data_IF_482612272197
#
_entry.id   IF_482612272197
#
_cell.length_a   1.000
_cell.length_b   1.000
_cell.length_c   1.000
_cell.angle_alpha   90.00
_cell.angle_beta   90.00
_cell.angle_gamma   90.00
#
_symmetry.space_group_name_H-M   'P 1'
#
loop_
_entity.id
_entity.type
_entity.pdbx_description
1 polymer ?
#
# COMPACT_ATOMS: atom_id res chain seq x y z
N UNK A 1 9.56 -27.15 -51.03
CA UNK A 1 9.91 -25.78 -50.72
C UNK A 1 9.56 -25.30 -49.17
N UNK A 2 10.21 -25.62 -48.26
CA UNK A 2 9.47 -25.29 -46.98
C UNK A 2 10.11 -23.67 -46.23
N UNK A 3 8.96 -22.41 -46.17
CA UNK A 3 9.50 -21.73 -46.13
C UNK A 3 8.99 -21.32 -44.49
N UNK A 4 11.00 -20.85 -44.39
CA UNK A 4 10.95 -20.66 -42.79
C UNK A 4 9.98 -19.47 -42.38
N UNK A 5 9.38 -19.13 -41.56
CA UNK A 5 8.69 -18.44 -41.13
C UNK A 5 9.48 -17.84 -39.47
N UNK A 6 10.23 -16.59 -40.10
CA UNK A 6 11.02 -15.98 -38.81
C UNK A 6 10.01 -14.84 -38.64
N UNK A 7 10.02 -15.64 -37.18
CA UNK A 7 9.24 -14.64 -35.82
C UNK A 7 9.94 -13.48 -35.74
N UNK A 8 10.11 -12.57 -36.22
CA UNK A 8 10.76 -11.30 -35.48
C UNK A 8 10.25 -10.67 -34.24
N UNK A 9 10.57 -11.08 -33.23
CA UNK A 9 10.55 -10.99 -31.56
C UNK A 9 10.69 -9.94 -31.22
N UNK A 10 9.88 -8.95 -31.13
CA UNK A 10 9.31 -7.25 -30.66
C UNK A 10 9.77 -7.80 -29.24
N UNK A 11 11.04 -7.23 -28.94
CA UNK A 11 11.85 -6.59 -28.04
C UNK A 11 10.46 -5.98 -26.79
N UNK A 12 9.57 -6.57 -26.04
CA UNK A 12 8.76 -5.69 -25.22
C UNK A 12 9.86 -5.20 -24.25
N UNK A 13 10.12 -3.74 -23.76
CA UNK A 13 10.80 -3.20 -22.44
C UNK A 13 9.44 -2.37 -21.47
N UNK A 14 9.85 -2.55 -20.46
CA UNK A 14 9.07 -2.05 -19.03
C UNK A 14 9.96 -1.95 -18.22
N UNK A 15 8.97 -1.63 -17.05
CA UNK A 15 9.90 -1.29 -15.44
C UNK A 15 8.94 -1.96 -14.83
N UNK A 16 9.65 -2.51 -13.85
CA UNK A 16 8.81 -3.24 -12.88
C UNK A 16 9.14 -3.24 -11.71
N UNK A 17 7.78 -2.47 -10.73
CA UNK A 17 7.82 -1.76 -9.17
C UNK A 17 7.26 -2.91 -8.45
N UNK A 18 7.42 -2.45 -7.10
CA UNK A 18 6.42 -3.49 -5.86
C UNK A 18 6.36 -2.06 -5.04
N UNK A 19 4.45 -1.97 -4.71
CA UNK A 19 4.18 -0.77 -3.59
C UNK A 19 3.21 -1.19 -2.79
N UNK A 20 2.91 -0.69 -1.95
CA UNK A 20 1.54 -1.35 -0.79
C UNK A 20 0.35 -0.45 -1.88
N UNK A 21 -0.16 -1.39 -2.03
CA UNK A 21 -1.76 -1.27 -2.90
C UNK A 21 -2.76 -0.77 -1.80
N UNK A 22 -2.21 -1.45 -0.43
CA UNK A 22 -3.65 -1.25 0.30
C UNK A 22 -2.87 -1.46 1.78
N UNK A 23 -3.53 -0.61 3.07
CA UNK A 23 -3.25 -0.99 4.18
C UNK A 23 -4.19 -1.24 5.03
N UNK A 24 -4.49 -2.30 5.71
CA UNK A 24 -5.62 -2.84 6.30
C UNK A 24 -5.80 -2.15 7.95
N UNK A 25 -6.13 -1.82 8.50
CA UNK A 25 -6.15 -1.53 10.55
C UNK A 25 -7.45 -2.75 10.60
N UNK A 26 -6.97 -3.76 11.59
CA UNK A 26 -8.19 -4.36 12.48
C UNK A 26 -8.01 -4.00 13.59
N UNK A 27 -9.10 -3.48 14.13
CA UNK A 27 -9.13 -2.83 15.94
C UNK A 27 -10.38 -3.58 16.21
N UNK A 28 -10.33 -5.05 16.59
CA UNK A 28 -11.68 -6.19 17.06
C UNK A 28 -11.10 -5.92 18.76
N UNK A 29 -12.73 -5.64 18.97
CA UNK A 29 -13.23 -5.44 20.24
C UNK A 29 -12.40 -6.54 20.91
N UNK A 30 -11.85 -6.36 21.88
CA UNK A 30 -11.21 -7.00 23.18
C UNK A 30 -9.99 -8.22 22.39
N UNK A 31 -9.62 -7.73 20.64
CA UNK A 31 -8.35 -8.29 20.43
C UNK A 31 -7.26 -7.24 20.26
N UNK A 32 -6.19 -8.31 19.52
CA UNK A 32 -5.15 -7.60 19.37
C UNK A 32 -5.13 -6.60 18.33
N UNK A 33 -5.43 -5.75 18.08
CA UNK A 33 -4.90 -4.98 16.53
C UNK A 33 -4.09 -5.33 15.89
N UNK A 34 -4.17 -5.42 14.40
CA UNK A 34 -3.22 -5.72 13.21
C UNK A 34 -3.20 -4.94 12.03
N UNK A 35 -2.07 -4.50 11.59
CA UNK A 35 -1.87 -3.92 10.37
C UNK A 35 -1.77 -4.93 9.09
N UNK A 36 -2.19 -4.78 8.11
CA UNK A 36 -2.35 -6.34 6.86
C UNK A 36 -2.07 -4.78 5.54
N UNK A 37 -1.28 -4.92 5.45
CA UNK A 37 -0.02 -4.38 3.90
C UNK A 37 -0.36 -5.57 2.58
N UNK A 38 -0.98 -4.91 1.72
CA UNK A 38 -0.97 -5.96 0.48
C UNK A 38 -0.33 -5.02 -0.56
N UNK A 39 0.64 -5.58 -0.96
CA UNK A 39 1.51 -5.36 -1.92
C UNK A 39 1.15 -6.51 -3.52
N UNK A 40 1.05 -4.85 -3.90
CA UNK A 40 1.21 -5.23 -5.90
C UNK A 40 2.30 -5.08 -6.63
N UNK A 41 2.69 -5.93 -7.56
CA UNK A 41 3.45 -5.59 -8.46
C UNK A 41 2.99 -5.47 -9.69
N UNK A 42 3.75 -4.30 -10.12
CA UNK A 42 3.44 -3.43 -11.36
C UNK A 42 4.19 -3.91 -12.36
N UNK A 43 4.05 -3.97 -13.68
CA UNK A 43 5.11 -4.34 -14.59
C UNK A 43 4.44 -2.61 -15.90
N UNK A 44 4.85 -2.25 -15.85
CA UNK A 44 5.11 -0.83 -16.47
C UNK A 44 5.59 -0.74 -17.97
N UNK A 45 5.13 -1.05 -19.46
CA UNK A 45 5.32 -1.56 -20.82
C UNK A 45 5.61 -0.10 -21.13
N UNK A 46 6.69 -0.04 -21.82
CA UNK A 46 7.07 1.38 -22.74
C UNK A 46 5.90 1.80 -23.54
N UNK A 47 5.12 1.13 -23.82
CA UNK A 47 3.42 1.65 -24.68
C UNK A 47 2.77 2.11 -23.92
N UNK A 48 3.03 2.24 -22.46
CA UNK A 48 1.81 3.08 -21.80
C UNK A 48 1.28 1.70 -20.86
N UNK A 49 0.60 0.28 -21.27
CA UNK A 49 -0.26 -0.35 -20.92
C UNK A 49 1.15 -0.65 -19.39
N UNK A 50 -0.15 -1.05 -18.10
CA UNK A 50 0.13 -1.15 -16.87
C UNK A 50 -0.31 -2.70 -16.44
N UNK A 51 0.40 -3.26 -16.16
CA UNK A 51 -0.40 -4.69 -15.17
C UNK A 51 0.28 -4.37 -13.84
N UNK A 52 -1.00 -4.81 -12.84
CA UNK A 52 -1.30 -4.77 -11.53
C UNK A 52 -1.21 -6.05 -11.28
N UNK A 53 -0.60 -6.82 -10.27
CA UNK A 53 -0.85 -8.26 -10.05
C UNK A 53 -0.23 -8.32 -8.57
N UNK A 54 -1.09 -8.85 -7.58
CA UNK A 54 -1.29 -9.28 -6.37
C UNK A 54 0.40 -9.99 -5.62
N UNK A 55 1.15 -9.19 -5.44
CA UNK A 55 2.52 -10.02 -4.81
C UNK A 55 2.59 -10.67 -3.45
N UNK A 56 2.27 -10.29 -2.46
CA UNK A 56 2.73 -10.24 -1.01
C UNK A 56 1.77 -9.59 -0.01
N UNK A 57 1.10 -10.07 0.61
CA UNK A 57 0.46 -9.81 2.28
C UNK A 57 1.30 -9.84 3.48
N UNK A 58 1.75 -8.59 3.92
CA UNK A 58 2.64 -8.40 4.97
C UNK A 58 1.44 -7.98 6.42
N UNK A 59 1.38 -8.47 7.47
CA UNK A 59 1.24 -8.71 8.80
C UNK A 59 2.04 -7.75 9.81
N UNK A 60 1.40 -7.05 10.46
CA UNK A 60 2.35 -6.60 11.22
C UNK A 60 1.60 -6.26 12.60
N UNK A 61 1.58 -7.08 13.27
CA UNK A 61 0.94 -7.41 15.06
C UNK A 61 1.33 -6.32 15.52
N UNK A 62 0.50 -5.51 16.32
CA UNK A 62 0.59 -4.76 17.13
C UNK A 62 1.36 -4.79 18.49
N UNK A 63 2.82 -4.04 18.57
CA UNK A 63 3.28 -3.74 19.56
C UNK A 63 3.58 -2.71 20.45
N UNK A 64 2.60 -1.80 21.11
CA UNK A 64 2.43 -0.53 21.66
C UNK A 64 4.00 0.13 21.64
N UNK A 65 5.25 -0.55 22.29
CA UNK A 65 6.20 0.03 22.53
C UNK A 65 6.95 -0.17 20.88
N UNK A 66 6.82 -0.95 20.20
CA UNK A 66 7.71 -0.70 18.82
C UNK A 66 8.10 0.36 18.16
N UNK A 67 9.28 0.92 18.15
CA UNK A 67 9.55 1.99 17.68
C UNK A 67 9.50 1.67 16.11
N UNK A 68 8.79 2.47 15.05
CA UNK A 68 8.88 1.85 13.34
C UNK A 68 9.86 3.68 12.98
N UNK A 69 10.75 3.61 11.84
CA UNK A 69 10.36 4.55 11.01
C UNK A 69 8.98 5.31 10.15
N UNK A 70 9.31 6.77 10.53
CA UNK A 70 7.78 7.35 9.51
C UNK A 70 8.68 8.02 8.19
N UNK A 71 8.28 6.82 7.01
CA UNK A 71 8.77 7.85 6.59
C UNK A 71 7.89 8.69 5.27
N UNK A 72 9.24 9.90 4.37
CA UNK A 72 8.42 10.63 3.53
C UNK A 72 7.78 10.13 2.53
N UNK A 73 6.03 9.99 2.06
CA UNK A 73 5.76 9.40 1.07
C UNK A 73 6.38 9.75 -0.37
N UNK A 74 7.47 10.71 -0.74
CA UNK A 74 7.40 11.19 -1.94
C UNK A 74 8.84 10.76 -2.07
N UNK A 75 9.61 10.76 -0.90
CA UNK A 75 11.26 10.53 -1.38
C UNK A 75 11.65 8.95 -0.24
N UNK A 76 10.76 8.49 0.12
CA UNK A 76 10.99 6.97 0.78
C UNK A 76 11.87 7.34 2.13
N UNK A 77 12.60 8.47 2.33
CA UNK A 77 13.44 8.52 3.35
C UNK A 77 12.54 8.91 4.71
N UNK A 78 13.60 8.36 6.05
CA UNK A 78 12.44 8.73 7.36
C UNK A 78 12.78 9.91 7.75
N UNK A 79 11.84 10.60 8.10
CA UNK A 79 11.28 11.64 8.36
C UNK A 79 11.85 11.84 9.63
N UNK A 80 11.01 10.89 10.81
CA UNK A 80 11.25 10.61 12.35
C UNK A 80 10.87 9.53 12.70
N UNK A 81 11.16 8.83 13.88
CA UNK A 81 10.81 7.66 14.12
C UNK A 81 9.44 8.16 15.44
N UNK A 82 8.49 6.78 15.50
CA UNK A 82 7.67 7.12 16.43
C UNK A 82 7.18 5.74 17.34
N UNK A 83 6.97 5.06 18.34
CA UNK A 83 6.02 4.18 18.97
C UNK A 83 4.69 4.24 17.80
N UNK A 84 4.71 2.04 17.46
CA UNK A 84 3.28 2.13 16.84
C UNK A 84 1.94 2.92 17.67
N UNK A 85 2.23 2.36 18.83
CA UNK A 85 0.92 2.84 20.09
C UNK A 85 0.65 4.57 18.97
N UNK A 86 1.40 5.48 18.87
CA UNK A 86 1.05 6.91 18.18
C UNK A 86 0.58 6.05 17.12
N UNK A 87 1.36 5.70 16.03
CA UNK A 87 0.49 5.37 14.72
C UNK A 87 -0.77 5.27 14.38
N UNK A 88 -0.90 4.22 15.26
CA UNK A 88 -2.30 3.50 15.51
C UNK A 88 -3.15 4.69 16.29
N UNK A 89 -2.92 5.08 17.15
CA UNK A 89 -3.81 6.23 17.32
C UNK A 89 -4.11 7.47 16.37
N UNK A 90 -3.08 7.60 15.34
CA UNK A 90 -3.59 8.77 14.14
C UNK A 90 -4.22 8.26 13.54
N UNK A 91 -4.20 7.03 13.17
CA UNK A 91 -4.58 6.06 12.13
C UNK A 91 -6.33 6.24 12.30
N UNK A 92 -6.54 5.63 13.52
CA UNK A 92 -7.90 5.80 14.31
C UNK A 92 -8.53 7.17 14.11
N UNK A 93 -7.47 8.15 14.73
CA UNK A 93 -8.40 9.66 14.95
C UNK A 93 -8.68 9.86 13.78
N UNK A 94 -7.95 9.54 12.34
CA UNK A 94 -8.68 9.84 11.55
C UNK A 94 -9.97 9.61 10.36
N UNK A 95 -9.86 8.19 11.39
CA UNK A 95 -11.31 7.50 10.95
C UNK A 95 -12.27 8.12 11.55
N UNK A 96 -11.97 8.25 13.05
CA UNK A 96 -12.69 9.18 13.97
C UNK A 96 -13.25 10.84 13.01
N UNK A 97 -13.03 11.11 12.81
CA UNK A 97 -12.88 13.05 12.37
C UNK A 97 -13.47 12.70 10.46
N UNK A 98 -13.16 11.50 9.64
CA UNK A 98 -13.91 11.07 8.85
C UNK A 98 -15.13 11.19 8.60
N UNK A 99 -15.29 9.52 10.04
CA UNK A 99 -17.14 9.59 10.40
C UNK A 99 -17.79 10.80 11.01
N UNK A 100 -17.01 11.33 11.94
CA UNK A 100 -17.55 12.46 12.47
C UNK A 100 -18.39 13.37 11.38
N UNK A 101 -17.16 13.49 10.06
CA UNK A 101 -17.67 14.92 8.96
C UNK A 101 -18.99 13.91 8.20
N UNK A 102 -19.03 13.03 8.17
CA UNK A 102 -20.15 11.89 7.37
C UNK A 102 -21.31 11.86 7.99
N UNK A 103 -21.42 11.57 9.77
CA UNK A 103 -22.10 11.72 10.35
C UNK A 103 -23.47 13.38 10.52
N UNK A 104 -22.67 14.64 9.63
CA UNK A 104 -23.16 15.69 10.02
C UNK A 104 -24.47 15.68 8.99
N UNK A 105 -25.57 16.41 9.54
CA UNK A 105 -26.64 16.74 8.81
C UNK A 105 -26.13 18.23 7.06
N UNK A 106 -26.38 17.38 6.11
CA UNK A 106 -26.18 18.39 5.24
C UNK A 106 -26.36 20.12 5.52
N UNK A 107 -25.50 20.95 5.71
CA UNK A 107 -26.08 22.36 5.41
C UNK A 107 -27.26 22.95 5.26
N UNK A 108 -28.12 23.45 5.47
CA UNK A 108 -28.94 24.28 5.53
C UNK A 108 -28.76 25.42 3.86
#
# INVERSE_FOLDING_TARGET
MAGNLQLDAVQITGTTYSYCSQIMLHNPLNGTPLAVCYEDTVTALSSGTQTSTPNRVLSLPYNPTQVINILDPTTGNTVTTMPLSQVFGILFSIYGAARAAADQPPSP
#
